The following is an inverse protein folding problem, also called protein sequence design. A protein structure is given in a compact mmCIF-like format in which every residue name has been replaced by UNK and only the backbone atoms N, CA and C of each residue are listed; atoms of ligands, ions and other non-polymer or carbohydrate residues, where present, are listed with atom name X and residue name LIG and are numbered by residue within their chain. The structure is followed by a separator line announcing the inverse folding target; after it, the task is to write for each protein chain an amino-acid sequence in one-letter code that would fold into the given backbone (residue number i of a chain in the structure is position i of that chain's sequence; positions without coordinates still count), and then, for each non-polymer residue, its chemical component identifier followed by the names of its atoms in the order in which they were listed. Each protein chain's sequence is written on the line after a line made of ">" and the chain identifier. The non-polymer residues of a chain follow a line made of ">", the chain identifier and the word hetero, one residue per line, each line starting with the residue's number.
data_IF_778381912270
#
_entry.id   IF_778381912270
#
_cell.length_a   1.000
_cell.length_b   1.000
_cell.length_c   1.000
_cell.angle_alpha   90.00
_cell.angle_beta   90.00
_cell.angle_gamma   90.00
#
_symmetry.space_group_name_H-M   'P 1'
#
loop_
_entity.id
_entity.type
_entity.pdbx_description
1 polymer ?
#
# COMPACT_ATOMS: atom_id res chain seq x y z
N UNK A 1 -17.01 -9.98 -9.15
CA UNK A 1 -16.81 -8.69 -9.35
C UNK A 1 -16.11 -8.04 -8.43
N UNK A 2 -15.31 -7.38 -8.50
CA UNK A 2 -14.87 -6.78 -7.08
C UNK A 2 -15.36 -5.73 -6.93
N UNK A 3 -16.02 -5.41 -5.93
CA UNK A 3 -16.85 -4.10 -5.56
C UNK A 3 -16.09 -3.03 -5.20
N UNK A 4 -16.61 -1.96 -5.81
CA UNK A 4 -15.81 -0.54 -4.97
C UNK A 4 -15.78 0.38 -4.03
N UNK A 5 -16.44 0.99 -3.83
CA UNK A 5 -16.30 1.83 -2.66
C UNK A 5 -18.02 1.71 -2.00
N UNK A 6 -18.53 0.41 -2.27
CA UNK A 6 -19.79 -0.05 -1.36
C UNK A 6 -19.81 -0.16 0.16
N UNK A 7 -20.81 0.38 0.81
CA UNK A 7 -20.90 -0.46 2.14
C UNK A 7 -19.90 0.77 3.12
N UNK A 8 -19.55 1.57 2.61
CA UNK A 8 -18.49 1.89 3.63
C UNK A 8 -16.99 1.64 3.37
N UNK A 9 -16.73 0.88 1.98
CA UNK A 9 -15.45 0.47 2.03
C UNK A 9 -14.67 0.93 0.84
N UNK A 10 -13.19 0.96 0.92
CA UNK A 10 -12.53 1.43 -0.36
C UNK A 10 -11.20 0.68 -0.84
N UNK A 11 -11.82 -0.42 -1.50
CA UNK A 11 -10.71 -1.79 -1.33
C UNK A 11 -9.89 -1.33 -2.49
N UNK A 12 -9.62 -0.30 -3.22
CA UNK A 12 -9.05 0.10 -4.40
C UNK A 12 -8.25 1.44 -4.50
N UNK A 13 -7.31 1.74 -5.08
CA UNK A 13 -6.28 2.98 -5.11
C UNK A 13 -7.50 4.04 -5.77
N UNK A 14 -8.15 3.75 -6.79
CA UNK A 14 -9.13 4.71 -7.39
C UNK A 14 -10.72 4.22 -7.08
N UNK A 15 -10.51 3.96 -6.01
CA UNK A 15 -12.22 3.47 -5.37
C UNK A 15 -12.52 2.22 -6.01
N UNK A 16 -12.99 2.14 -7.67
CA UNK A 16 -13.14 0.72 -8.11
C UNK A 16 -12.11 0.71 -9.24
N UNK A 17 -12.70 -0.52 -10.09
CA UNK A 17 -12.20 -1.03 -11.38
C UNK A 17 -11.61 -0.08 -12.48
N UNK A 18 -12.52 1.49 -12.95
CA UNK A 18 -12.78 2.42 -13.65
C UNK A 18 -11.94 3.42 -13.41
N UNK A 19 -11.32 3.16 -11.34
CA UNK A 19 -10.61 4.56 -11.02
C UNK A 19 -11.74 5.64 -11.03
N UNK A 20 -12.98 5.56 -10.51
CA UNK A 20 -13.98 6.42 -10.83
C UNK A 20 -13.66 7.30 -9.55
N UNK A 21 -12.84 7.28 -8.61
CA UNK A 21 -13.03 8.25 -7.25
C UNK A 21 -14.05 8.18 -6.89
N UNK A 22 -15.42 7.41 -6.78
CA UNK A 22 -16.54 7.86 -6.62
C UNK A 22 -17.02 6.65 -5.16
N UNK A 23 -17.54 7.58 -4.17
CA UNK A 23 -18.18 6.98 -2.85
C UNK A 23 -19.78 7.42 -3.39
N UNK A 24 -20.51 6.17 -2.97
CA UNK A 24 -22.53 6.13 -2.81
C UNK A 24 -22.39 6.67 -1.73
N UNK A 25 -21.41 6.97 -0.31
CA UNK A 25 -21.95 7.50 0.82
C UNK A 25 -22.30 8.76 0.40
N UNK A 26 -23.53 8.97 1.41
CA UNK A 26 -24.52 10.29 1.40
C UNK A 26 -25.11 10.26 2.65
N UNK A 27 -24.47 10.21 3.84
CA UNK A 27 -24.22 10.72 4.87
C UNK A 27 -23.91 12.28 5.34
N UNK A 28 -22.96 12.46 4.28
CA UNK A 28 -22.48 13.84 4.48
C UNK A 28 -22.85 14.83 3.53
N UNK A 29 -23.64 15.31 3.40
CA UNK A 29 -24.21 16.52 2.47
C UNK A 29 -24.02 17.57 2.83
N UNK A 30 -24.99 18.36 2.14
CA UNK A 30 -25.23 20.37 1.97
C UNK A 30 -25.15 20.79 3.68
N UNK A 31 -26.88 19.83 4.27
CA UNK A 31 -26.85 20.57 5.30
C UNK A 31 -26.38 20.08 6.58
N UNK A 32 -25.33 19.10 6.63
CA UNK A 32 -24.13 18.89 7.52
C UNK A 32 -23.13 18.65 7.89
N UNK A 33 -22.35 19.08 6.57
CA UNK A 33 -21.00 19.78 6.07
C UNK A 33 -20.17 20.51 6.97
N UNK A 34 -20.89 21.27 7.80
CA UNK A 34 -20.02 22.28 8.47
C UNK A 34 -20.35 22.11 10.13
N UNK A 35 -21.00 20.82 10.25
CA UNK A 35 -21.31 20.04 11.65
C UNK A 35 -19.34 19.37 11.76
N UNK A 36 -18.59 19.17 10.66
CA UNK A 36 -17.85 18.06 11.08
C UNK A 36 -16.64 18.49 11.73
N UNK A 37 -16.47 17.48 12.88
CA UNK A 37 -15.21 17.52 13.59
C UNK A 37 -14.47 16.65 13.20
N UNK A 38 -13.08 17.07 13.66
CA UNK A 38 -12.08 15.63 13.45
C UNK A 38 -11.65 14.89 14.68
N UNK A 39 -12.19 13.51 14.28
CA UNK A 39 -12.62 11.98 14.83
C UNK A 39 -11.28 12.31 15.73
N UNK A 40 -10.34 12.39 14.84
CA UNK A 40 -9.04 11.57 15.04
C UNK A 40 -7.91 12.28 14.49
N UNK A 41 -6.57 11.87 14.71
CA UNK A 41 -5.02 12.41 14.20
C UNK A 41 -4.59 11.35 14.37
N UNK A 42 -3.56 10.98 12.84
CA UNK A 42 -2.77 9.95 13.31
C UNK A 42 -1.36 10.33 12.55
N UNK A 43 -0.14 9.68 13.19
CA UNK A 43 1.03 10.91 13.17
C UNK A 43 1.95 9.62 13.11
N UNK A 44 2.86 10.28 11.97
CA UNK A 44 3.61 9.29 11.24
C UNK A 44 5.49 9.74 11.78
N UNK A 45 5.58 10.45 12.96
CA UNK A 45 6.63 11.11 13.25
C UNK A 45 7.46 10.15 13.55
N UNK A 46 7.32 8.55 14.24
CA UNK A 46 8.17 7.95 14.42
C UNK A 46 8.59 6.52 13.16
N UNK A 47 8.27 7.25 12.03
CA UNK A 47 8.31 6.38 10.82
C UNK A 47 9.57 6.07 10.12
N UNK A 48 10.59 6.96 10.44
CA UNK A 48 12.21 6.56 9.95
C UNK A 48 12.94 8.14 10.21
N UNK A 49 14.18 7.86 9.77
CA UNK A 49 14.99 9.32 10.14
C UNK A 49 14.31 10.41 10.04
N UNK A 50 13.57 10.75 8.75
CA UNK A 50 12.85 11.57 8.16
C UNK A 50 11.66 11.96 7.97
N UNK A 51 11.27 12.43 8.40
CA UNK A 51 10.00 13.31 8.53
C UNK A 51 9.54 13.13 6.24
N UNK A 52 8.05 12.37 6.42
CA UNK A 52 7.65 12.33 5.13
C UNK A 52 6.21 13.59 5.14
N UNK A 53 7.30 14.61 4.05
CA UNK A 53 6.34 16.03 4.16
C UNK A 53 5.66 15.82 2.65
N UNK A 54 5.46 14.82 1.90
CA UNK A 54 4.85 14.71 0.38
C UNK A 54 3.92 13.29 0.68
N UNK A 55 3.01 13.46 1.83
CA UNK A 55 1.91 12.30 1.83
C UNK A 55 1.52 11.84 0.60
N UNK A 56 1.69 10.96 -0.08
CA UNK A 56 0.28 11.04 -1.30
C UNK A 56 -0.07 9.09 -1.17
N UNK A 57 -0.13 8.80 -0.21
CA UNK A 57 -0.80 7.22 -0.01
C UNK A 57 -2.46 7.67 0.18
N UNK A 58 -3.00 6.46 -0.77
CA UNK A 58 -4.50 6.47 -0.64
C UNK A 58 -4.92 5.59 0.13
N UNK A 59 -5.06 5.64 1.74
CA UNK A 59 -5.34 4.77 2.35
C UNK A 59 -6.84 3.98 1.48
N UNK A 60 -6.94 2.41 1.82
CA UNK A 60 -7.66 2.15 1.54
C UNK A 60 -8.47 1.50 2.39
N UNK A 61 -10.04 1.30 2.86
CA UNK A 61 -10.90 0.82 4.10
C UNK A 61 -11.30 -0.59 3.81
N UNK A 62 -11.14 -1.25 4.73
CA UNK A 62 -11.82 -3.08 4.43
C UNK A 62 -11.88 -3.13 5.64
N UNK A 63 -13.15 -3.76 6.30
CA UNK A 63 -13.45 -4.10 7.13
C UNK A 63 -13.70 -3.37 8.45
N UNK A 64 -13.51 -1.62 8.19
CA UNK A 64 -13.30 -0.76 9.25
C UNK A 64 -12.06 -0.31 9.63
N UNK A 65 -11.18 -1.04 8.66
CA UNK A 65 -9.46 -0.99 8.94
C UNK A 65 -9.06 -0.56 7.93
N UNK A 66 -8.46 0.64 8.30
CA UNK A 66 -6.96 1.72 7.25
C UNK A 66 -6.68 1.28 6.75
N UNK A 67 -6.11 0.74 5.88
CA UNK A 67 -4.36 0.44 5.64
C UNK A 67 -3.60 1.15 4.51
N UNK A 68 -2.72 1.35 5.05
CA UNK A 68 -1.48 2.79 4.23
C UNK A 68 -0.61 2.36 4.14
N UNK A 69 0.55 3.25 3.27
CA UNK A 69 1.46 3.08 3.58
C UNK A 69 2.49 4.68 4.12
N UNK A 70 3.21 4.44 4.87
CA UNK A 70 3.81 5.55 5.72
C UNK A 70 5.28 5.78 6.11
N UNK A 71 5.69 6.96 5.85
CA UNK A 71 7.05 7.25 6.59
C UNK A 71 7.76 7.26 5.52
N UNK A 72 9.75 7.53 5.84
CA UNK A 72 10.41 7.23 4.59
C UNK A 72 10.92 5.58 4.06
N UNK A 73 10.48 5.04 5.33
CA UNK A 73 10.64 3.41 4.85
C UNK A 73 9.68 2.49 3.94
N UNK A 74 9.15 3.66 3.48
CA UNK A 74 7.16 3.02 3.10
C UNK A 74 6.49 1.77 4.58
N UNK A 75 6.46 1.76 5.25
CA UNK A 75 5.83 1.43 6.07
C UNK A 75 4.70 1.03 6.10
N UNK A 76 3.98 -0.47 5.94
CA UNK A 76 2.48 -0.39 5.81
C UNK A 76 1.82 -1.04 7.54
N UNK A 77 1.16 0.04 7.64
CA UNK A 77 0.17 0.30 8.59
C UNK A 77 -1.59 -0.29 8.78
N UNK A 78 -2.10 -0.69 9.82
CA UNK A 78 -3.20 -0.96 9.56
C UNK A 78 -3.58 -0.29 10.59
N UNK A 79 -4.66 0.80 10.48
CA UNK A 79 -5.28 1.46 11.80
C UNK A 79 -6.83 1.46 12.02
N UNK A 80 -7.45 1.10 12.96
CA UNK A 80 -8.80 1.01 13.10
C UNK A 80 -10.20 2.57 12.62
N UNK A 81 -10.36 2.14 12.08
CA UNK A 81 -10.74 3.81 11.20
C UNK A 81 -12.03 4.38 11.81
N UNK A 82 -12.21 3.75 13.47
CA UNK A 82 -13.06 4.64 14.44
C UNK A 82 -12.67 5.57 15.19
N UNK A 83 -10.90 4.65 15.79
CA UNK A 83 -10.62 5.18 16.64
C UNK A 83 -9.08 6.05 16.72
N UNK A 84 -9.10 5.55 15.21
CA UNK A 84 -7.41 5.96 14.87
C UNK A 84 -6.06 5.42 15.85
N UNK A 85 -6.34 3.96 15.81
CA UNK A 85 -5.48 3.33 16.60
C UNK A 85 -4.74 2.37 15.71
N UNK A 86 -3.35 2.28 15.73
CA UNK A 86 -2.89 1.18 15.51
C UNK A 86 -2.82 -0.05 15.47
N UNK A 87 -3.23 -0.71 14.46
CA UNK A 87 -3.68 -2.51 15.28
C UNK A 87 -2.19 -3.15 14.44
N UNK A 88 -2.15 -3.08 13.81
CA UNK A 88 -0.27 -3.62 13.09
C UNK A 88 0.57 -2.73 12.61
N UNK A 89 1.71 -2.72 12.55
CA UNK A 89 2.41 -1.71 11.50
C UNK A 89 3.70 -3.08 11.26
N UNK A 90 3.49 -3.54 9.60
CA UNK A 90 5.23 -4.08 8.83
C UNK A 90 6.33 -2.94 8.85
N UNK A 91 7.18 -3.37 9.01
CA UNK A 91 8.70 -2.77 8.41
C UNK A 91 9.34 -3.61 7.90
N UNK A 92 10.17 -3.57 6.39
CA UNK A 92 11.15 -3.88 6.06
C UNK A 92 12.02 -3.12 5.74
N UNK A 93 13.33 -3.62 6.22
CA UNK A 93 14.73 -3.05 5.90
C UNK A 93 15.64 -3.25 4.65
N UNK A 94 15.48 -2.95 3.74
CA UNK A 94 15.95 -3.19 2.60
C UNK A 94 17.31 -2.79 2.62
N UNK A 95 17.82 -2.35 3.41
CA UNK A 95 19.56 -1.88 3.67
C UNK A 95 20.08 -0.56 2.67
N UNK A 96 20.83 -0.96 2.11
CA UNK A 96 21.15 -0.05 1.04
C UNK A 96 20.62 0.15 0.02
N UNK A 97 19.80 -1.03 -0.86
CA UNK A 97 19.12 -1.20 -1.93
C UNK A 97 17.55 -0.16 -1.59
N UNK A 98 17.31 -0.42 -0.48
CA UNK A 98 16.16 1.07 0.23
C UNK A 98 17.01 2.43 0.41
N UNK A 99 17.74 2.58 0.39
CA UNK A 99 17.82 4.03 0.65
C UNK A 99 18.76 4.28 -1.06
N UNK A 100 18.95 3.82 -1.88
CA UNK A 100 19.35 4.26 -3.11
C UNK A 100 17.83 4.18 -4.19
N UNK A 101 17.17 3.65 -3.91
CA UNK A 101 15.99 3.54 -4.42
C UNK A 101 15.14 5.24 -5.28
N UNK A 102 15.57 5.13 -6.74
CA UNK A 102 15.41 6.23 -7.20
C UNK A 102 13.31 6.85 -7.37
N UNK A 103 12.79 6.82 -5.96
CA UNK A 103 11.65 7.22 -5.25
C UNK A 103 10.79 8.47 -5.23
N UNK A 104 10.38 9.04 -5.93
CA UNK A 104 9.77 11.12 -5.09
C UNK A 104 9.49 10.53 -3.82
N UNK A 105 8.72 10.35 -3.65
CA UNK A 105 7.54 10.28 -2.51
C UNK A 105 7.70 8.98 -1.30
N UNK A 106 8.54 9.09 -0.34
CA UNK A 106 8.96 8.12 0.44
C UNK A 106 8.27 7.23 1.50
N UNK A 107 6.85 7.89 1.31
CA UNK A 107 5.56 7.22 1.94
C UNK A 107 4.90 5.96 0.77
N UNK A 108 5.38 5.95 -0.89
CA UNK A 108 4.77 5.94 -1.72
C UNK A 108 3.24 6.37 -1.71
N UNK A 109 2.68 5.74 -2.83
CA UNK A 109 1.10 6.09 -3.05
C UNK A 109 -0.14 5.50 -1.73
N UNK A 110 0.56 4.00 -1.16
CA UNK A 110 -0.65 2.82 -0.45
C UNK A 110 -0.48 1.74 -0.56
N UNK A 111 -1.12 1.21 -0.80
CA UNK A 111 -1.04 -0.80 -0.79
C UNK A 111 -2.06 -1.37 -1.61
N UNK A 112 -2.24 -2.72 -2.09
CA UNK A 112 -3.14 -2.92 -2.90
C UNK A 112 -3.78 -4.14 -1.84
N UNK A 113 -5.37 -4.91 -2.45
CA UNK A 113 -6.04 -5.63 -1.37
C UNK A 113 -5.86 -6.83 -2.77
N UNK A 114 -5.80 -8.15 -1.52
CA UNK A 114 -6.55 -8.97 -2.36
C UNK A 114 -7.37 -9.77 -1.30
N UNK A 115 -8.03 -11.01 -2.05
CA UNK A 115 -8.68 -11.66 -0.98
C UNK A 115 -9.60 -13.13 -1.52
N UNK A 116 -9.30 -14.16 -1.20
CA UNK A 116 -10.21 -15.74 -1.75
C UNK A 116 -11.32 -15.62 -1.51
N UNK A 117 -11.82 -14.74 -0.72
CA UNK A 117 -13.49 -14.33 -0.52
C UNK A 117 -14.12 -15.69 0.75
N UNK A 118 -12.88 -16.21 1.01
CA UNK A 118 -13.03 -17.38 2.25
C UNK A 118 -12.37 -17.30 3.50
N UNK A 119 -11.59 -15.94 3.71
CA UNK A 119 -10.96 -15.54 4.77
C UNK A 119 -9.21 -15.33 4.57
N UNK A 120 -8.58 -16.01 3.83
CA UNK A 120 -7.29 -15.36 3.48
C UNK A 120 -7.42 -14.06 2.73
N UNK A 121 -7.23 -13.37 3.44
CA UNK A 121 -6.97 -11.43 2.86
C UNK A 121 -5.40 -11.02 3.23
N UNK A 122 -5.33 -10.18 1.76
CA UNK A 122 -3.97 -10.07 2.16
C UNK A 122 -3.39 -8.69 1.52
N UNK A 123 -2.35 -7.88 2.40
CA UNK A 123 -2.41 -6.40 1.85
C UNK A 123 -1.00 -6.64 0.69
N UNK A 124 -1.27 -6.51 -0.29
CA UNK A 124 -0.11 -6.45 -1.04
C UNK A 124 0.87 -5.08 -1.09
N UNK A 125 2.26 -4.95 -1.07
CA UNK A 125 2.42 -3.55 -1.04
C UNK A 125 4.03 -4.19 -1.91
N UNK A 126 4.37 -2.67 -2.20
CA UNK A 126 5.69 -2.40 -3.13
C UNK A 126 6.66 -1.81 -2.70
N UNK A 127 7.70 -2.16 -2.01
CA UNK A 127 9.04 -1.46 -1.25
C UNK A 127 9.34 -0.39 -2.48
N UNK A 128 10.00 0.25 -1.19
CA UNK A 128 11.62 1.22 -2.13
C UNK A 128 12.48 0.55 -2.94
N UNK A 129 12.82 -0.39 -2.09
CA UNK A 129 13.46 -1.05 -3.47
C UNK A 129 13.42 -2.34 -3.98
N UNK A 130 11.87 -2.03 -4.24
CA UNK A 130 10.95 -2.84 -5.21
C UNK A 130 10.89 -4.47 -5.47
N UNK A 131 11.00 -4.71 -3.56
CA UNK A 131 10.38 -6.13 -3.50
C UNK A 131 8.79 -6.05 -3.56
N UNK A 132 8.00 -7.25 -3.80
CA UNK A 132 6.86 -7.05 -3.44
C UNK A 132 6.14 -8.26 -2.49
N UNK A 133 5.40 -7.71 -1.68
CA UNK A 133 5.54 -8.38 0.03
C UNK A 133 3.71 -8.69 -0.05
N UNK A 134 3.67 -9.63 0.72
CA UNK A 134 2.23 -10.00 0.59
C UNK A 134 2.66 -10.11 2.28
N UNK A 135 1.08 -9.21 3.22
CA UNK A 135 1.21 -9.61 4.39
C UNK A 135 -0.66 -10.43 4.94
N UNK A 136 -0.16 -10.66 5.58
CA UNK A 136 -2.06 -11.27 6.31
C UNK A 136 -2.51 -9.99 6.77
N UNK A 137 -3.34 -9.78 6.38
CA UNK A 137 -4.50 -8.18 6.05
C UNK A 137 -4.76 -8.13 7.78
N UNK A 138 -5.35 -9.19 8.66
CA UNK A 138 -5.39 -9.05 9.90
C UNK A 138 -4.43 -9.08 11.14
N UNK A 139 -3.15 -9.56 10.86
CA UNK A 139 -1.66 -9.36 11.78
C UNK A 139 -0.81 -8.94 11.04
N UNK A 140 -0.58 -8.10 9.96
CA UNK A 140 0.39 -7.81 9.61
C UNK A 140 1.79 -8.65 9.12
N UNK A 141 1.83 -9.51 9.50
CA UNK A 141 2.97 -11.07 9.10
C UNK A 141 2.77 -11.09 7.46
N UNK A 142 3.61 -11.63 7.30
CA UNK A 142 4.24 -12.12 5.91
C UNK A 142 4.01 -12.95 5.40
N UNK A 143 3.17 -13.53 4.31
CA UNK A 143 2.41 -14.99 4.13
C UNK A 143 3.68 -15.72 3.89
N UNK A 144 4.38 -16.55 4.18
CA UNK A 144 5.15 -17.49 4.30
C UNK A 144 5.14 -18.28 2.66
N UNK A 145 4.38 -18.65 2.29
CA UNK A 145 3.82 -19.56 1.23
C UNK A 145 4.12 -18.42 -0.10
N UNK A 146 4.20 -17.07 0.01
CA UNK A 146 4.15 -16.38 -1.09
C UNK A 146 5.46 -16.00 -1.25
N UNK A 147 5.89 -15.94 -2.63
CA UNK A 147 8.18 -15.80 -2.52
C UNK A 147 8.83 -16.74 -1.83
N UNK A 148 9.50 -15.66 -1.52
CA UNK A 148 10.82 -16.71 -0.13
C UNK A 148 10.25 -15.57 1.02
N UNK A 149 9.09 -16.39 1.96
CA UNK A 149 9.18 -16.16 3.20
C UNK A 149 8.38 -14.89 3.27
N UNK A 150 7.43 -14.13 1.66
CA UNK A 150 6.76 -13.47 1.82
C UNK A 150 6.67 -12.37 0.58
N UNK A 151 8.06 -12.45 0.38
CA UNK A 151 8.41 -11.51 -0.03
C UNK A 151 9.01 -12.06 -2.02
N UNK A 152 8.96 -11.36 -2.76
CA UNK A 152 9.15 -11.30 -4.19
C UNK A 152 10.67 -10.32 -4.89
N UNK A 153 11.52 -10.73 -5.14
CA UNK A 153 12.48 -9.98 -5.56
C UNK A 153 12.08 -9.44 -6.72
N UNK A 154 11.49 -8.20 -7.12
CA UNK A 154 11.04 -7.90 -8.60
C UNK A 154 12.35 -7.48 -9.46
N UNK A 155 13.53 -7.49 -9.23
CA UNK A 155 14.67 -7.42 -9.99
C UNK A 155 14.95 -8.73 -10.40
N UNK A 156 14.45 -10.00 -10.38
CA UNK A 156 14.94 -11.09 -10.30
C UNK A 156 14.16 -11.55 -12.10
N UNK A 157 14.94 -11.73 -13.16
CA UNK A 157 14.58 -12.15 -14.34
C UNK A 157 14.47 -11.12 -15.10
N UNK A 158 14.54 -9.48 -14.60
CA UNK A 158 15.04 -8.18 -15.69
C UNK A 158 16.01 -7.97 -16.31
N UNK A 159 16.92 -8.25 -15.60
CA UNK A 159 18.38 -8.66 -16.74
C UNK A 159 18.13 -9.98 -17.65
N UNK A 160 17.19 -10.59 -18.01
CA UNK A 160 17.09 -11.58 -19.28
C UNK A 160 17.27 -11.08 -20.28
N UNK A 161 18.01 -11.65 -21.31
CA UNK A 161 18.64 -11.34 -22.47
C UNK A 161 18.90 -9.63 -22.84
N UNK A 162 19.07 -8.66 -21.68
CA UNK A 162 19.53 -7.65 -22.09
C UNK A 162 21.36 -7.32 -21.81
N UNK A 163 21.62 -6.89 -23.27
CA UNK A 163 22.93 -6.12 -23.16
C UNK A 163 23.60 -5.61 -22.14
N UNK A 164 22.79 -4.72 -21.27
CA UNK A 164 23.35 -3.57 -20.35
C UNK A 164 22.41 -4.25 -19.05
N UNK A 165 22.68 -4.70 -18.20
CA UNK A 165 22.32 -5.37 -17.14
C UNK A 165 21.54 -4.17 -16.14
N UNK A 166 20.26 -4.49 -15.92
CA UNK A 166 19.99 -3.34 -14.64
C UNK A 166 20.84 -3.79 -13.36
N UNK A 167 21.12 -2.53 -12.03
CA UNK A 167 21.53 -2.97 -11.09
C UNK A 167 20.84 -2.64 -10.00
N UNK A 168 20.90 -3.84 -9.25
CA UNK A 168 19.80 -3.65 -8.05
C UNK A 168 19.76 -2.36 -7.07
N UNK A 169 20.73 -1.55 -7.28
CA UNK A 169 20.58 -0.18 -6.14
C UNK A 169 20.38 1.09 -7.36
N UNK A 170 18.90 1.22 -7.24
CA UNK A 170 18.58 2.39 -7.35
C UNK A 170 18.06 2.93 -9.04
N UNK A 171 18.40 1.95 -9.72
CA UNK A 171 17.96 2.32 -10.96
C UNK A 171 16.40 2.06 -11.06
N UNK A 172 15.65 0.91 -10.54
CA UNK A 172 14.21 1.11 -10.97
C UNK A 172 13.24 1.06 -9.42
N UNK A 173 12.28 1.60 -9.38
CA UNK A 173 11.57 1.76 -8.48
C UNK A 173 9.67 2.01 -8.76
N UNK A 174 9.12 1.87 -8.00
CA UNK A 174 7.94 2.03 -8.03
C UNK A 174 7.47 2.78 -7.01
N UNK A 175 6.42 3.98 -6.83
CA UNK A 175 5.53 4.93 -6.21
C UNK A 175 4.18 4.27 -6.46
N UNK A 176 3.44 3.73 -7.21
CA UNK A 176 1.89 3.64 -7.33
C UNK A 176 1.78 2.15 -6.60
N UNK A 177 1.07 1.74 -5.91
CA UNK A 177 0.68 0.57 -5.24
C UNK A 177 0.43 -0.34 -6.76
N UNK A 178 0.57 -1.35 -6.46
CA UNK A 178 -0.38 -2.53 -7.51
C UNK A 178 -1.36 -3.01 -7.40
N UNK A 179 -1.49 -3.36 -8.83
CA UNK A 179 -2.96 -3.29 -9.22
C UNK A 179 -3.09 -4.98 -9.14
N UNK A 180 -4.52 -5.48 -8.62
CA UNK A 180 -4.92 -7.22 -8.22
C UNK A 180 -6.19 -7.30 -8.66
N UNK A 181 -5.88 -8.00 -9.99
CA UNK A 181 -7.29 -8.85 -10.67
C UNK A 181 -6.75 -9.90 -10.90
N UNK A 182 -8.15 -10.90 -10.12
CA UNK A 182 -8.48 -11.89 -9.83
C UNK A 182 -6.83 -12.38 -9.00
N UNK A 183 -6.75 -13.05 -9.44
CA UNK A 183 -5.30 -13.86 -8.57
C UNK A 183 -3.86 -13.29 -9.59
N UNK A 184 -3.86 -11.72 -9.89
CA UNK A 184 -2.92 -11.86 -10.42
C UNK A 184 -2.30 -10.33 -10.40
N UNK A 185 -1.19 -9.91 -9.81
CA UNK A 185 -0.76 -8.93 -9.50
C UNK A 185 0.31 -8.18 -10.48
N UNK A 186 -0.65 -7.21 -11.05
CA UNK A 186 0.25 -6.29 -11.92
C UNK A 186 1.53 -5.09 -11.05
N UNK A 187 2.30 -5.09 -11.34
CA UNK A 187 3.32 -4.12 -11.04
C UNK A 187 4.09 -3.43 -11.94
N UNK A 188 3.93 -2.08 -11.84
CA UNK A 188 4.58 -1.20 -13.09
C UNK A 188 6.07 -1.25 -12.49
N UNK A 189 7.09 -0.76 -13.18
CA UNK A 189 8.42 -0.14 -12.83
C UNK A 189 8.59 1.77 -13.46
N UNK A 190 9.14 1.89 -12.57
CA UNK A 190 9.49 3.75 -12.82
C UNK A 190 11.35 3.68 -13.04
N UNK A 191 11.69 4.00 -14.23
CA UNK A 191 13.30 4.71 -14.07
C UNK A 191 13.70 5.84 -14.09
#
# INVERSE_FOLDING_TARGET
>A
AQRGAEGGEWRRYGGDSGSTKYSPLDQINGDNVADLEIAWRWRTDNFGPRLDFNYQATPLMIGGVLYTSAGWRRNVVAIDGSSGETLWMYRYDEGERGQMAPVRASSGRGVAYWTDGEGDDRIIHVTKGYHLVALNAATGHPISAFGEQGIVNLYEGLNDGLDRPIVENGQIGLNSPAIVVGDVIVVGAAL
#
